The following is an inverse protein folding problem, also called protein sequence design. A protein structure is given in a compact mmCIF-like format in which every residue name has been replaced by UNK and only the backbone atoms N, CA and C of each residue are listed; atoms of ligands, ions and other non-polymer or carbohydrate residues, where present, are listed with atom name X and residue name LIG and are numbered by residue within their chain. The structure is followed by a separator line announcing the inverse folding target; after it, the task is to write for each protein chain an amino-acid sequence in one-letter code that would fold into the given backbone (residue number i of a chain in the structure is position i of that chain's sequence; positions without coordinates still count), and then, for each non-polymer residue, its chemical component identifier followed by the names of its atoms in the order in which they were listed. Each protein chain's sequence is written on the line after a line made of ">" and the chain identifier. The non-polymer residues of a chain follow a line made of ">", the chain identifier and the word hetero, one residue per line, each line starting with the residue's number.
data_IF_637056272039
#
_entry.id   IF_637056272039
#
_cell.length_a   1.000
_cell.length_b   1.000
_cell.length_c   1.000
_cell.angle_alpha   90.00
_cell.angle_beta   90.00
_cell.angle_gamma   90.00
#
_symmetry.space_group_name_H-M   'P 1'
#
loop_
_entity.id
_entity.type
_entity.pdbx_description
1 polymer ?
#
# COMPACT_ATOMS: atom_id res chain seq x y z
N UNK A 1 -6.40 22.82 -11.17
CA UNK A 1 -8.16 23.24 -10.60
C UNK A 1 -8.07 24.63 -10.99
N UNK A 2 -7.63 25.89 -10.81
CA UNK A 2 -8.10 26.88 -10.69
C UNK A 2 -8.44 26.96 -12.39
N UNK A 3 -7.90 26.35 -13.49
CA UNK A 3 -8.21 26.69 -14.74
C UNK A 3 -9.11 25.85 -15.18
N UNK A 4 -9.92 25.05 -14.14
CA UNK A 4 -11.56 24.43 -14.50
C UNK A 4 -12.18 25.03 -13.26
N UNK A 5 -12.43 26.30 -12.85
CA UNK A 5 -13.71 26.31 -12.14
C UNK A 5 -13.51 26.62 -11.02
N UNK A 6 -12.39 25.74 -10.27
CA UNK A 6 -12.05 26.10 -8.61
C UNK A 6 -10.36 26.28 -8.27
N UNK A 7 -11.37 27.59 -7.27
CA UNK A 7 -9.93 28.07 -6.16
C UNK A 7 -9.49 27.43 -5.08
N UNK A 8 -8.36 27.15 -4.58
CA UNK A 8 -8.17 26.70 -3.45
C UNK A 8 -7.39 28.06 -2.76
N UNK A 9 -7.86 28.65 -1.14
CA UNK A 9 -7.37 29.78 -0.71
C UNK A 9 -5.81 29.08 -0.12
N UNK A 10 -5.15 27.92 0.00
CA UNK A 10 -4.14 27.51 0.15
C UNK A 10 -3.44 26.55 -0.31
N UNK A 11 -2.10 26.20 -0.33
CA UNK A 11 -1.56 25.01 -0.73
C UNK A 11 -1.47 24.06 0.45
N UNK A 12 -1.56 23.89 1.14
CA UNK A 12 -1.74 23.30 2.51
C UNK A 12 -3.31 23.33 3.12
N UNK A 13 -3.05 22.33 3.83
CA UNK A 13 -4.16 22.07 4.76
C UNK A 13 -4.27 22.72 6.07
N UNK A 14 -5.14 23.36 6.69
CA UNK A 14 -6.65 23.61 6.17
C UNK A 14 -6.61 24.08 4.52
N UNK A 15 -7.32 23.82 3.85
CA UNK A 15 -7.96 24.37 2.37
C UNK A 15 -9.27 24.49 2.49
N UNK A 16 -9.79 25.82 1.79
CA UNK A 16 -11.31 26.45 1.55
C UNK A 16 -11.01 26.01 0.05
N UNK A 17 -11.87 25.37 -0.52
CA UNK A 17 -12.46 24.92 -1.95
C UNK A 17 -13.55 26.07 -2.35
N UNK A 18 -13.22 26.83 -3.68
CA UNK A 18 -14.78 27.69 -3.80
C UNK A 18 -14.78 27.33 -5.53
N UNK A 19 -16.12 27.66 -6.13
CA UNK A 19 -16.36 27.07 -7.42
C UNK A 19 -16.76 25.89 -7.48
N UNK A 20 -17.09 25.62 -8.90
CA UNK A 20 -17.44 24.43 -9.30
C UNK A 20 -16.51 24.24 -10.48
N UNK A 21 -16.07 22.40 -10.59
CA UNK A 21 -15.43 21.72 -11.26
C UNK A 21 -16.07 21.89 -12.95
N UNK A 22 -15.49 21.91 -13.66
CA UNK A 22 -15.86 22.22 -15.29
C UNK A 22 -14.98 20.97 -15.97
N UNK A 23 -15.87 20.77 -17.26
CA UNK A 23 -15.38 19.63 -18.08
C UNK A 23 -14.30 20.74 -18.76
N UNK A 24 -13.45 19.45 -19.26
CA UNK A 24 -12.07 20.03 -20.50
C UNK A 24 -10.91 19.08 -20.17
N UNK A 25 -9.74 19.58 -20.50
CA UNK A 25 -8.34 18.55 -20.46
C UNK A 25 -7.73 19.03 -19.22
N UNK A 26 -7.28 18.05 -18.71
CA UNK A 26 -6.45 17.70 -16.98
C UNK A 26 -5.62 17.26 -17.30
N UNK A 27 -4.14 18.17 -16.80
CA UNK A 27 -3.01 17.52 -17.73
C UNK A 27 -2.40 17.28 -16.15
N UNK A 28 -1.92 16.51 -15.85
CA UNK A 28 -1.05 16.01 -14.48
C UNK A 28 -0.22 14.96 -14.51
N UNK A 29 0.61 14.65 -14.11
CA UNK A 29 2.01 13.71 -14.21
C UNK A 29 1.23 12.41 -13.61
N UNK A 30 1.27 11.41 -13.75
CA UNK A 30 1.25 9.87 -13.81
C UNK A 30 2.19 8.96 -12.71
N UNK A 31 3.11 9.84 -12.19
CA UNK A 31 4.21 9.04 -11.37
C UNK A 31 4.01 9.87 -9.75
N UNK A 32 3.08 10.33 -9.27
CA UNK A 32 3.16 11.29 -8.05
C UNK A 32 2.12 10.40 -7.31
N UNK A 33 0.59 10.23 -8.31
CA UNK A 33 -0.18 9.79 -7.08
C UNK A 33 -1.52 9.52 -7.98
N UNK A 34 -1.79 8.37 -7.78
CA UNK A 34 -2.95 7.32 -8.55
C UNK A 34 -3.90 8.09 -7.54
N UNK A 35 -4.10 8.85 -6.92
CA UNK A 35 -5.24 9.39 -6.05
C UNK A 35 -5.83 10.71 -6.71
N UNK A 36 -4.74 11.44 -7.37
CA UNK A 36 -5.54 12.78 -8.46
C UNK A 36 -6.16 11.91 -9.44
N UNK A 37 -6.02 11.35 -9.97
CA UNK A 37 -6.35 10.82 -11.66
C UNK A 37 -7.57 9.74 -11.02
N UNK A 38 -7.79 9.12 -10.21
CA UNK A 38 -8.87 8.71 -9.36
C UNK A 38 -10.03 9.70 -8.80
N UNK A 39 -9.41 10.49 -8.01
CA UNK A 39 -10.17 11.54 -7.57
C UNK A 39 -11.08 12.29 -9.27
N UNK A 40 -10.57 12.60 -9.84
CA UNK A 40 -10.85 13.34 -11.36
C UNK A 40 -11.59 12.37 -12.25
N UNK A 41 -10.99 10.91 -12.31
CA UNK A 41 -11.95 9.60 -12.82
C UNK A 41 -13.29 9.70 -11.79
N UNK A 42 -13.85 9.91 -11.04
CA UNK A 42 -14.52 9.73 -9.93
C UNK A 42 -15.51 11.27 -10.25
N UNK A 43 -15.14 12.36 -10.55
CA UNK A 43 -16.22 13.58 -10.42
C UNK A 43 -16.19 13.68 -11.69
N UNK A 44 -15.19 13.99 -13.10
CA UNK A 44 -15.34 14.02 -14.41
C UNK A 44 -16.85 13.40 -14.96
N UNK A 45 -17.64 12.38 -14.89
CA UNK A 45 -18.80 11.86 -15.26
C UNK A 45 -19.48 12.88 -15.40
N UNK A 46 -19.66 13.21 -14.32
CA UNK A 46 -20.71 14.15 -13.62
C UNK A 46 -21.01 15.41 -13.93
N UNK A 47 -20.09 15.84 -14.90
CA UNK A 47 -19.95 17.12 -15.49
C UNK A 47 -20.87 16.94 -16.34
N UNK A 48 -20.99 18.24 -17.14
CA UNK A 48 -22.71 18.44 -18.20
C UNK A 48 -21.07 18.13 -19.89
N UNK A 49 -20.09 18.25 -19.73
CA UNK A 49 -19.19 17.83 -20.79
C UNK A 49 -18.47 17.34 -21.02
N UNK A 50 -17.76 16.71 -21.70
CA UNK A 50 -16.65 16.00 -22.59
C UNK A 50 -15.65 16.36 -21.60
N UNK A 51 -14.89 15.48 -21.14
CA UNK A 51 -13.46 15.70 -20.51
C UNK A 51 -12.29 14.46 -20.82
N UNK A 52 -11.58 15.31 -20.47
CA UNK A 52 -9.71 14.33 -20.55
C UNK A 52 -8.87 13.93 -19.91
N UNK A 53 -8.05 13.02 -19.82
CA UNK A 53 -6.97 13.09 -18.50
C UNK A 53 -5.88 12.90 -18.94
N UNK A 54 -4.98 14.02 -19.58
CA UNK A 54 -3.68 13.71 -19.95
C UNK A 54 -2.75 13.39 -19.17
N UNK A 55 -1.73 12.56 -19.58
CA UNK A 55 -0.44 11.87 -18.25
C UNK A 55 0.68 12.67 -18.97
N UNK A 56 1.46 13.16 -18.09
CA UNK A 56 2.74 14.57 -18.60
C UNK A 56 3.76 12.75 -18.95
N UNK A 57 3.57 12.01 -17.71
CA UNK A 57 4.76 10.93 -17.20
C UNK A 57 4.07 9.66 -17.39
N UNK A 58 5.00 8.46 -17.52
CA UNK A 58 4.27 7.15 -17.05
C UNK A 58 3.67 7.31 -15.88
N UNK A 59 2.62 6.16 -16.34
CA UNK A 59 1.53 6.06 -14.85
C UNK A 59 3.00 5.01 -13.69
N UNK A 60 2.41 4.96 -12.71
CA UNK A 60 3.03 4.35 -11.36
C UNK A 60 1.88 3.78 -10.56
N UNK A 61 1.74 2.82 -9.99
CA UNK A 61 0.61 1.95 -8.94
C UNK A 61 -0.74 1.86 -10.34
N UNK A 62 -0.57 1.63 -11.23
CA UNK A 62 -1.52 1.29 -12.34
C UNK A 62 -2.69 0.50 -11.76
N UNK A 63 -2.14 -0.28 -10.86
CA UNK A 63 -3.50 -1.17 -10.20
C UNK A 63 -4.90 -0.42 -9.56
N UNK A 64 -4.52 0.75 -8.72
CA UNK A 64 -5.36 1.14 -7.76
C UNK A 64 -6.20 2.53 -9.38
N UNK A 65 -5.95 2.88 -10.31
CA UNK A 65 -6.63 3.27 -11.32
C UNK A 65 -7.59 1.94 -12.39
N UNK A 66 -6.84 0.55 -12.14
CA UNK A 66 -7.41 -0.34 -12.92
C UNK A 66 -8.36 -0.73 -12.00
N UNK A 67 -8.36 -0.44 -10.53
CA UNK A 67 -9.40 -0.56 -9.53
C UNK A 67 -10.68 0.31 -10.13
N UNK A 68 -10.21 1.46 -9.85
CA UNK A 68 -11.40 2.33 -10.32
C UNK A 68 -11.99 1.98 -11.37
N UNK A 69 -11.23 1.97 -12.74
CA UNK A 69 -12.35 1.92 -13.67
C UNK A 69 -12.94 0.69 -14.31
N UNK A 70 -12.58 -0.45 -13.43
CA UNK A 70 -13.60 -1.48 -13.15
C UNK A 70 -15.06 -1.17 -12.19
N UNK A 71 -14.63 -0.30 -11.39
CA UNK A 71 -16.07 -0.10 -10.29
C UNK A 71 -16.81 0.79 -11.17
N UNK A 72 -16.06 2.01 -12.10
CA UNK A 72 -16.74 2.79 -12.44
C UNK A 72 -17.42 2.50 -13.46
N UNK A 73 -16.98 1.52 -14.34
CA UNK A 73 -17.63 0.33 -15.27
C UNK A 73 -19.22 -0.36 -14.45
N UNK A 74 -18.40 -0.72 -13.27
CA UNK A 74 -19.91 -1.74 -12.44
C UNK A 74 -20.73 -0.59 -12.47
N UNK A 75 -20.38 0.55 -12.57
CA UNK A 75 -21.46 1.83 -11.46
C UNK A 75 -22.43 2.53 -12.91
N UNK A 76 -22.06 1.65 -13.92
CA UNK A 76 -22.58 2.12 -15.59
C UNK A 76 -22.11 3.67 -16.02
N UNK A 77 -20.84 3.92 -15.44
CA UNK A 77 -20.15 4.96 -16.16
C UNK A 77 -18.79 4.45 -17.02
N UNK A 78 -18.95 5.02 -18.13
CA UNK A 78 -18.12 5.00 -19.52
C UNK A 78 -17.04 5.93 -19.26
N UNK A 79 -15.57 4.91 -19.54
CA UNK A 79 -14.17 5.80 -19.63
C UNK A 79 -13.74 4.85 -20.95
N UNK A 80 -13.16 5.72 -21.56
CA UNK A 80 -12.49 5.15 -23.12
C UNK A 80 -10.52 5.14 -22.17
N UNK A 81 -10.06 4.40 -22.54
CA UNK A 81 -8.49 4.93 -22.51
C UNK A 81 -8.16 5.25 -23.89
N UNK A 82 -6.97 6.16 -23.93
CA UNK A 82 -6.42 6.87 -24.77
C UNK A 82 -4.56 6.74 -24.66
N UNK A 83 -3.98 7.02 -25.53
CA UNK A 83 -2.44 6.84 -26.01
C UNK A 83 -1.78 7.85 -24.10
N UNK A 84 -2.63 9.06 -24.42
CA UNK A 84 -1.78 9.82 -23.09
C UNK A 84 -2.90 9.61 -21.88
N UNK A 85 -3.84 8.75 -21.78
CA UNK A 85 -4.92 8.95 -20.52
C UNK A 85 -6.03 8.50 -20.71
N UNK A 86 -7.64 9.37 -20.72
CA UNK A 86 -8.17 8.69 -20.41
C UNK A 86 -9.41 9.91 -21.28
N UNK A 87 -10.52 9.64 -21.97
CA UNK A 87 -11.48 10.34 -22.59
C UNK A 87 -12.80 9.85 -21.72
N UNK A 88 -13.55 10.86 -21.08
CA UNK A 88 -14.29 10.98 -20.08
C UNK A 88 -15.97 11.49 -20.58
N UNK A 89 -17.05 10.68 -21.32
CA UNK A 89 -18.08 11.98 -21.42
C UNK A 89 -18.82 12.00 -20.55
N UNK A 90 -18.99 13.85 -20.48
CA UNK A 90 -19.77 14.33 -19.26
C UNK A 90 -21.49 13.63 -19.63
N UNK A 91 -22.33 13.96 -18.25
CA UNK A 91 -23.51 14.07 -18.19
C UNK A 91 -23.92 12.24 -17.83
N UNK A 92 -23.22 11.57 -17.14
CA UNK A 92 -23.49 10.55 -16.72
C UNK A 92 -24.02 10.55 -15.32
N UNK A 93 -24.61 9.31 -15.23
CA UNK A 93 -24.73 9.18 -13.47
C UNK A 93 -24.76 8.02 -13.07
N UNK A 94 -24.30 7.86 -12.07
CA UNK A 94 -23.98 6.24 -11.55
C UNK A 94 -25.38 5.77 -11.35
N UNK A 95 -24.99 4.33 -11.50
CA UNK A 95 -26.25 3.39 -11.24
C UNK A 95 -25.42 2.36 -10.18
N UNK A 96 -26.27 1.97 -9.63
CA UNK A 96 -25.24 1.09 -8.27
C UNK A 96 -26.29 -0.32 -8.85
N UNK A 97 -25.50 -1.03 -8.68
CA UNK A 97 -25.96 -2.74 -8.97
C UNK A 97 -26.65 -3.00 -7.04
N UNK A 98 -27.32 -3.48 -7.59
CA UNK A 98 -28.46 -4.50 -6.03
C UNK A 98 -27.66 -4.52 -4.60
N UNK A 99 -26.79 -5.38 -5.04
CA UNK A 99 -25.69 -6.20 -4.28
C UNK A 99 -23.95 -5.85 -4.50
N UNK A 100 -23.37 -5.73 -3.81
CA UNK A 100 -22.08 -6.05 -4.04
C UNK A 100 -21.13 -6.21 -2.57
N UNK A 101 -20.25 -7.23 -2.98
CA UNK A 101 -19.30 -7.39 -2.33
C UNK A 101 -18.19 -6.47 -2.45
N UNK A 102 -17.83 -6.27 -1.07
CA UNK A 102 -16.07 -5.42 -1.24
C UNK A 102 -15.06 -6.44 -1.58
N UNK A 103 -14.45 -6.90 -1.99
CA UNK A 103 -12.90 -7.75 -2.08
C UNK A 103 -12.40 -6.98 -0.97
N UNK A 104 -11.58 -8.37 -0.43
CA UNK A 104 -10.64 -8.12 0.51
C UNK A 104 -9.32 -7.15 0.22
N UNK A 105 -8.62 -6.92 0.99
CA UNK A 105 -7.31 -5.44 0.99
C UNK A 105 -6.20 -6.59 1.22
N UNK A 106 -5.28 -6.31 -0.33
CA UNK A 106 -4.45 -7.08 -0.60
C UNK A 106 -3.26 -6.69 0.75
N UNK A 107 -3.71 -5.20 0.30
CA UNK A 107 -2.21 -4.07 1.27
C UNK A 107 -2.04 -4.49 2.74
N UNK A 108 -3.50 -4.84 3.34
CA UNK A 108 -3.67 -5.52 4.79
C UNK A 108 -3.21 -6.74 5.04
N UNK A 109 -3.92 -7.46 3.77
CA UNK A 109 -3.84 -8.88 4.17
C UNK A 109 -2.21 -9.73 3.57
N UNK A 110 -1.62 -8.58 3.33
CA UNK A 110 0.19 -8.80 3.34
C UNK A 110 1.07 -9.00 4.49
N UNK A 111 0.46 -8.40 5.67
CA UNK A 111 0.80 -8.19 6.78
C UNK A 111 1.02 -9.77 7.44
N UNK A 112 -0.29 -10.50 7.32
CA UNK A 112 -0.81 -11.71 7.95
C UNK A 112 0.26 -12.46 6.60
N UNK A 113 0.13 -12.67 5.44
CA UNK A 113 1.08 -13.50 5.02
C UNK A 113 2.26 -13.52 4.99
N UNK A 114 3.00 -12.30 5.21
CA UNK A 114 4.68 -12.12 5.80
C UNK A 114 4.43 -12.75 7.46
N UNK A 115 3.83 -12.70 8.22
CA UNK A 115 3.78 -13.26 9.56
C UNK A 115 3.64 -14.56 9.14
N UNK A 116 2.75 -15.31 8.36
CA UNK A 116 2.88 -16.88 7.96
C UNK A 116 3.90 -17.46 7.42
N UNK A 117 4.51 -16.22 6.58
CA UNK A 117 5.69 -16.79 5.81
C UNK A 117 7.19 -17.08 6.70
N UNK A 118 7.29 -15.90 7.36
CA UNK A 118 8.48 -16.36 8.75
C UNK A 118 8.26 -16.94 9.78
N UNK A 119 6.80 -17.06 10.59
CA UNK A 119 7.10 -17.78 11.82
C UNK A 119 6.30 -19.23 12.06
N UNK A 120 4.85 -19.29 11.02
CA UNK A 120 4.42 -20.72 11.03
C UNK A 120 3.55 -20.57 9.65
N UNK A 121 1.99 -20.71 9.64
CA UNK A 121 1.22 -20.71 8.45
C UNK A 121 -0.13 -20.00 8.84
N UNK A 122 -0.55 -18.82 7.83
CA UNK A 122 -1.47 -18.03 8.39
C UNK A 122 -2.32 -17.69 6.85
N UNK A 123 -3.59 -17.66 6.80
CA UNK A 123 -4.40 -18.40 5.52
C UNK A 123 -5.41 -17.09 6.01
N UNK A 124 -5.53 -16.10 4.98
CA UNK A 124 -6.00 -15.03 4.84
C UNK A 124 -7.24 -15.36 4.07
N UNK A 125 -8.56 -14.83 3.71
CA UNK A 125 -10.08 -15.14 3.13
C UNK A 125 -10.35 -13.55 2.56
N UNK A 126 -11.40 -13.94 1.83
CA UNK A 126 -12.03 -13.04 1.11
C UNK A 126 -11.35 -12.03 0.09
N UNK A 127 -9.92 -12.35 -0.42
CA UNK A 127 -8.77 -11.99 -1.22
C UNK A 127 -9.42 -12.52 -2.84
N UNK A 128 -9.39 -11.66 -4.05
CA UNK A 128 -10.10 -11.68 -5.24
C UNK A 128 -8.81 -11.93 -5.64
N UNK A 129 -8.30 -13.23 -5.89
CA UNK A 129 -7.51 -13.66 -7.48
C UNK A 129 -6.46 -13.00 -8.63
N UNK A 130 -8.60 -12.55 -8.57
CA UNK A 130 -7.98 -11.32 -10.26
C UNK A 130 -8.38 -10.17 -9.69
N UNK A 131 -8.07 -9.83 -8.27
CA UNK A 131 -7.77 -8.67 -8.46
C UNK A 131 -6.96 -8.21 -8.62
N UNK A 132 -7.09 -6.14 -9.83
CA UNK A 132 -5.71 -5.61 -10.51
C UNK A 132 -5.54 -4.72 -8.90
N UNK A 133 -5.54 -4.99 -7.88
CA UNK A 133 -4.67 -4.56 -6.81
C UNK A 133 -3.87 -5.22 -7.23
N UNK A 134 -2.60 -4.01 -6.79
CA UNK A 134 -1.14 -4.25 -7.07
C UNK A 134 -0.25 -5.22 -6.17
N UNK A 135 -0.84 -5.00 -5.31
CA UNK A 135 -0.21 -5.36 -3.90
C UNK A 135 -0.61 -7.21 -4.15
N UNK A 136 -1.37 -7.62 -4.12
CA UNK A 136 -1.64 -9.21 -4.96
C UNK A 136 -0.45 -9.64 -5.05
N UNK A 137 0.66 -8.65 -5.95
CA UNK A 137 2.26 -9.45 -5.81
C UNK A 137 2.66 -9.74 -4.75
N UNK A 138 2.08 -9.75 -3.25
CA UNK A 138 2.72 -10.29 -2.45
C UNK A 138 2.96 -11.68 -2.54
N UNK A 139 1.66 -12.66 -2.77
CA UNK A 139 1.64 -14.02 -3.36
C UNK A 139 3.14 -14.39 -3.73
N UNK A 140 3.20 -14.04 -4.94
CA UNK A 140 4.74 -14.45 -5.88
C UNK A 140 5.92 -13.91 -5.07
N UNK A 141 6.03 -12.69 -4.82
CA UNK A 141 7.02 -12.46 -3.80
C UNK A 141 7.34 -12.73 -2.78
N UNK A 142 6.37 -13.49 -1.62
CA UNK A 142 6.76 -14.94 -1.06
C UNK A 142 6.98 -15.73 -1.42
N UNK A 143 6.67 -16.79 -2.70
CA UNK A 143 7.23 -17.46 -3.39
C UNK A 143 8.62 -17.43 -4.08
N UNK A 144 8.78 -16.28 -4.31
CA UNK A 144 10.18 -15.79 -5.08
C UNK A 144 11.02 -15.62 -3.88
N UNK A 145 10.47 -15.59 -2.22
CA UNK A 145 11.82 -15.46 -0.92
C UNK A 145 11.59 -17.02 -0.76
N UNK A 146 10.74 -17.66 -0.94
CA UNK A 146 11.45 -19.39 -0.61
C UNK A 146 10.07 -19.90 0.31
N UNK A 147 8.90 -19.28 0.55
CA UNK A 147 8.26 -19.69 1.52
C UNK A 147 6.87 -19.70 0.33
N UNK A 148 6.15 -20.93 0.95
CA UNK A 148 5.36 -21.43 0.04
C UNK A 148 3.77 -21.12 0.15
N UNK A 149 3.13 -20.79 -0.72
CA UNK A 149 2.27 -20.17 -0.96
C UNK A 149 0.94 -21.13 -1.46
N UNK A 150 -0.11 -21.49 -1.05
CA UNK A 150 -1.46 -22.35 -1.30
C UNK A 150 -2.83 -20.92 -1.36
N UNK A 151 -3.29 -21.44 -2.39
CA UNK A 151 -4.37 -20.54 -2.96
C UNK A 151 -5.56 -22.21 -2.75
N UNK A 152 -6.47 -21.67 -1.62
CA UNK A 152 -7.78 -22.56 -1.76
C UNK A 152 -8.96 -21.98 -2.10
N UNK A 153 -9.95 -22.24 -2.62
CA UNK A 153 -11.63 -21.38 -2.83
C UNK A 153 -11.02 -19.88 -2.76
N UNK A 154 -11.40 -19.35 -1.57
CA UNK A 154 -11.50 -17.59 -1.59
C UNK A 154 -10.04 -17.57 -0.61
N UNK A 155 -9.31 -18.18 -0.19
CA UNK A 155 -8.39 -18.73 0.63
C UNK A 155 -7.22 -18.50 0.12
N UNK A 156 -6.09 -17.61 0.75
CA UNK A 156 -4.93 -17.78 0.03
C UNK A 156 -3.86 -18.42 1.67
N UNK A 157 -3.04 -19.05 1.67
CA UNK A 157 -2.31 -19.45 3.21
C UNK A 157 -0.99 -19.14 2.27
N UNK A 158 -0.04 -18.37 3.40
CA UNK A 158 1.35 -18.56 3.48
C UNK A 158 1.54 -19.26 4.30
N UNK A 159 2.74 -19.68 4.31
CA UNK A 159 3.84 -21.26 5.19
C UNK A 159 4.79 -21.28 5.29
N UNK A 160 5.39 -20.97 6.29
CA UNK A 160 7.11 -20.78 6.91
C UNK A 160 8.01 -21.62 5.67
N UNK A 161 8.93 -21.15 4.98
CA UNK A 161 10.08 -21.96 4.48
C UNK A 161 11.20 -21.32 4.87
N UNK A 162 12.13 -21.95 3.94
CA UNK A 162 14.05 -21.54 4.42
C UNK A 162 13.74 -20.02 3.04
N UNK A 163 13.55 -18.84 3.55
CA UNK A 163 13.90 -17.95 2.72
C UNK A 163 14.94 -17.19 2.30
N UNK A 164 15.02 -16.59 1.25
CA UNK A 164 16.81 -16.02 0.70
C UNK A 164 16.18 -14.73 0.47
N UNK A 165 17.28 -13.83 0.67
CA UNK A 165 17.31 -12.22 -0.31
C UNK A 165 16.99 -12.37 -1.80
N UNK A 166 16.16 -11.69 -2.32
CA UNK A 166 16.04 -11.45 -3.46
C UNK A 166 15.85 -9.54 -3.77
N UNK A 167 15.19 -9.51 -5.16
CA UNK A 167 15.30 -8.22 -5.89
C UNK A 167 13.72 -7.63 -6.00
N UNK A 168 13.21 -6.59 -5.51
CA UNK A 168 11.71 -6.17 -5.20
C UNK A 168 12.05 -4.52 -6.38
N UNK A 169 10.92 -4.51 -7.60
CA UNK A 169 10.59 -3.50 -8.27
C UNK A 169 9.71 -2.89 -7.06
N UNK A 170 9.88 -1.54 -6.23
CA UNK A 170 8.62 -1.02 -5.72
C UNK A 170 7.52 -0.26 -6.20
N UNK A 171 8.35 0.15 -7.80
CA UNK A 171 6.93 1.49 -8.54
C UNK A 171 5.57 0.52 -8.52
N UNK A 172 5.27 -0.60 -8.27
CA UNK A 172 3.69 -0.31 -8.82
C UNK A 172 2.83 -0.77 -7.24
N UNK A 173 4.45 -1.02 -6.26
CA UNK A 173 3.42 -2.01 -4.62
C UNK A 173 4.06 -1.19 -3.67
N UNK A 174 4.51 0.23 -3.62
CA UNK A 174 5.18 1.09 -2.79
C UNK A 174 4.23 0.73 -1.29
N UNK A 175 3.07 0.53 -1.35
CA UNK A 175 2.58 0.22 -0.20
C UNK A 175 2.81 -1.27 0.80
N UNK A 176 3.51 -2.22 -0.01
CA UNK A 176 4.28 -3.83 0.44
C UNK A 176 5.34 -3.06 0.61
N UNK A 177 5.98 -2.21 0.92
CA UNK A 177 7.51 -2.25 1.08
C UNK A 177 7.91 -2.15 2.60
N UNK A 178 7.16 -1.75 3.50
CA UNK A 178 7.28 -1.81 4.86
C UNK A 178 6.97 -3.49 5.63
N UNK A 179 6.22 -3.74 5.22
CA UNK A 179 6.10 -5.08 5.35
C UNK A 179 7.32 -6.29 4.44
N UNK A 180 7.86 -5.90 3.80
CA UNK A 180 8.68 -6.77 2.60
C UNK A 180 10.06 -6.13 3.22
N UNK A 181 10.49 -5.05 3.89
CA UNK A 181 11.39 -4.77 5.05
C UNK A 181 12.07 -6.14 5.48
N UNK A 182 10.27 -6.64 6.84
CA UNK A 182 10.19 -7.75 7.62
C UNK A 182 10.29 -8.53 7.31
N UNK A 183 10.02 -9.26 6.00
CA UNK A 183 10.23 -10.35 5.35
C UNK A 183 11.86 -10.57 4.55
N UNK A 184 12.41 -9.50 4.44
CA UNK A 184 13.77 -9.08 4.05
C UNK A 184 14.92 -9.60 5.52
N UNK A 185 14.45 -8.78 6.07
CA UNK A 185 14.96 -9.38 7.48
C UNK A 185 14.86 -10.65 8.32
N UNK A 186 13.89 -11.22 7.46
CA UNK A 186 13.85 -12.98 7.94
C UNK A 186 14.76 -14.02 7.02
N UNK A 187 15.12 -13.51 5.56
CA UNK A 187 15.45 -13.68 4.85
C UNK A 187 16.42 -14.23 5.13
N UNK A 188 17.81 -15.41 4.01
CA UNK A 188 18.87 -15.34 4.61
C UNK A 188 19.69 -14.79 3.43
N UNK A 189 20.82 -13.50 3.42
CA UNK A 189 21.74 -12.74 2.39
C UNK A 189 21.09 -11.78 2.58
N UNK A 190 20.92 -10.92 1.06
CA UNK A 190 20.91 -9.94 0.79
C UNK A 190 19.48 -9.80 -0.05
N UNK A 191 18.04 -8.26 0.38
CA UNK A 191 17.37 -8.18 -0.19
C UNK A 191 17.60 -6.56 -0.90
N UNK A 192 17.04 -6.24 -1.78
CA UNK A 192 16.98 -5.15 -2.77
C UNK A 192 15.59 -4.91 -2.97
N UNK A 193 14.92 -3.46 -2.37
CA UNK A 193 14.00 -3.10 -2.64
C UNK A 193 14.22 -1.76 -3.11
N UNK A 194 14.11 -1.66 -4.87
CA UNK A 194 14.24 -0.46 -5.59
C UNK A 194 12.98 0.18 -6.19
N UNK A 195 13.11 2.27 -6.69
CA UNK A 195 12.23 2.31 -7.38
C UNK A 195 11.30 2.75 -6.21
N UNK A 196 12.06 2.72 -5.22
CA UNK A 196 10.89 3.31 -3.70
C UNK A 196 11.16 4.91 -3.16
N UNK A 197 11.40 5.84 -4.28
CA UNK A 197 11.83 7.15 -3.82
C UNK A 197 10.16 7.87 -3.73
N UNK A 198 9.18 7.42 -3.89
CA UNK A 198 8.17 7.85 -4.15
C UNK A 198 7.53 7.11 -2.86
N UNK A 199 8.21 6.43 -1.86
CA UNK A 199 7.60 6.56 -0.45
C UNK A 199 8.00 7.52 0.73
N UNK A 200 9.04 8.40 -0.09
CA UNK A 200 9.47 9.64 0.62
C UNK A 200 8.26 10.38 0.31
N UNK A 201 7.34 10.95 0.05
CA UNK A 201 6.34 11.23 0.21
C UNK A 201 5.05 10.53 0.30
N UNK A 202 4.71 9.91 1.34
CA UNK A 202 3.97 9.22 2.09
C UNK A 202 3.30 9.51 2.99
N UNK A 203 2.80 9.13 3.86
CA UNK A 203 1.87 9.47 5.01
C UNK A 203 3.50 10.37 5.91
N UNK A 204 4.47 8.88 5.63
CA UNK A 204 5.58 9.65 6.22
C UNK A 204 6.84 9.71 5.06
N UNK A 205 7.83 9.94 5.54
CA UNK A 205 9.12 9.44 4.81
C UNK A 205 9.55 7.65 4.97
N UNK A 206 8.46 7.40 4.54
CA UNK A 206 8.09 5.53 4.27
C UNK A 206 9.67 5.10 4.51
N UNK A 207 10.83 5.10 3.78
CA UNK A 207 12.02 5.06 3.28
C UNK A 207 13.24 5.13 4.40
N UNK A 208 12.95 6.74 5.06
CA UNK A 208 13.78 6.63 5.65
C UNK A 208 13.39 6.00 7.12
N UNK A 209 11.95 5.97 7.36
CA UNK A 209 11.41 5.62 8.62
C UNK A 209 11.57 4.43 8.62
N UNK A 210 11.43 3.69 7.74
CA UNK A 210 11.59 2.06 7.90
C UNK A 210 12.89 1.48 7.96
N UNK A 211 14.39 2.54 7.53
CA UNK A 211 15.60 1.66 7.56
C UNK A 211 15.86 2.23 9.12
N UNK A 212 15.24 3.41 9.65
CA UNK A 212 15.52 3.63 11.55
C UNK A 212 14.82 2.50 11.88
N UNK A 213 13.47 1.75 11.48
CA UNK A 213 12.64 1.05 12.55
C UNK A 213 13.32 -0.20 12.31
N UNK A 214 13.84 -0.61 11.22
CA UNK A 214 14.98 -2.25 11.24
C UNK A 214 16.23 -1.53 11.56
N UNK A 215 16.94 -0.79 11.80
CA UNK A 215 18.15 -0.80 12.69
C UNK A 215 18.04 -0.41 14.05
N UNK A 216 16.99 -0.11 14.43
CA UNK A 216 16.40 0.14 15.61
C UNK A 216 16.57 -1.59 16.15
N UNK A 217 16.06 -2.68 15.47
CA UNK A 217 15.61 -3.90 16.26
C UNK A 217 17.11 -4.36 15.82
N UNK A 218 18.39 -4.34 15.35
CA UNK A 218 19.12 -4.95 14.85
C UNK A 218 19.44 -5.75 13.61
N UNK A 219 19.10 -4.69 12.57
CA UNK A 219 18.58 -5.23 11.11
C UNK A 219 19.91 -4.42 10.22
N UNK A 220 20.78 -4.89 9.81
CA UNK A 220 21.66 -4.16 9.07
C UNK A 220 20.51 -3.49 7.68
N UNK A 221 21.08 -2.30 7.32
CA UNK A 221 19.92 -1.55 6.73
C UNK A 221 20.92 -0.76 5.64
N UNK A 222 21.01 -0.75 4.80
CA UNK A 222 21.83 -0.18 3.79
C UNK A 222 20.21 1.26 3.28
N UNK A 223 20.26 2.35 3.60
CA UNK A 223 19.61 3.35 2.81
C UNK A 223 19.48 3.97 1.72
N UNK A 224 19.47 4.22 0.30
CA UNK A 224 19.66 4.64 -0.65
C UNK A 224 18.82 6.13 -1.49
N UNK A 225 18.85 7.01 -2.11
CA UNK A 225 17.74 7.50 -2.40
C UNK A 225 16.39 7.25 -2.78
N UNK A 226 16.16 6.16 -3.68
CA UNK A 226 15.46 5.53 -4.46
C UNK A 226 15.67 3.67 -3.94
N UNK A 227 16.40 3.21 -3.25
CA UNK A 227 16.16 2.16 -2.66
C UNK A 227 16.33 1.91 -0.84
N UNK A 228 16.28 0.89 -0.91
CA UNK A 228 16.82 0.39 0.89
C UNK A 228 17.46 -1.18 0.34
N UNK A 229 18.71 -1.79 0.78
CA UNK A 229 19.19 -2.96 0.92
C UNK A 229 18.82 -3.47 2.61
N UNK A 230 18.51 -4.68 2.75
CA UNK A 230 18.58 -5.54 3.99
C UNK A 230 18.92 -6.37 3.71
N UNK A 231 19.93 -6.59 4.94
CA UNK A 231 20.45 -7.99 4.96
C UNK A 231 19.79 -9.10 6.27
N UNK A 232 20.10 -10.16 5.88
CA UNK A 232 19.50 -10.81 7.30
C UNK A 232 19.46 -11.45 7.74
N UNK A 233 18.98 -11.09 8.98
CA UNK A 233 19.20 -11.53 10.67
C UNK A 233 18.42 -10.24 11.07
N UNK A 234 18.07 -10.61 12.56
CA UNK A 234 17.75 -9.57 13.86
C UNK A 234 18.73 -9.92 14.96
N UNK A 235 19.41 -9.27 15.49
CA UNK A 235 20.34 -9.19 16.39
C UNK A 235 19.81 -7.83 17.40
N UNK A 236 18.65 -8.00 18.16
CA UNK A 236 18.44 -6.68 18.41
C UNK A 236 19.23 -6.58 20.00
N UNK A 237 19.41 -4.76 20.33
CA UNK A 237 20.08 -4.38 20.92
C UNK A 237 18.73 -4.45 22.74
N UNK A 238 20.15 -5.10 23.54
CA UNK A 238 19.87 -4.82 25.04
C UNK A 238 19.08 -3.71 25.51
N UNK A 239 18.04 -4.14 26.53
CA UNK A 239 16.99 -2.72 26.96
C UNK A 239 16.18 -2.29 25.67
N UNK A 240 15.30 -1.08 26.41
CA UNK A 240 13.97 -1.44 25.86
C UNK A 240 13.94 -0.52 23.77
N UNK A 241 13.68 -1.17 23.56
CA UNK A 241 13.16 -0.48 22.07
C UNK A 241 11.65 0.37 21.55
N UNK A 242 12.20 1.41 21.57
CA UNK A 242 11.04 2.52 21.24
C UNK A 242 11.19 2.63 19.85
N UNK A 243 10.13 2.25 18.84
CA UNK A 243 9.70 2.71 17.27
C UNK A 243 8.51 4.25 17.21
N UNK A 244 9.39 5.12 16.77
CA UNK A 244 8.35 5.81 16.16
C UNK A 244 7.74 5.61 14.99
N UNK A 245 6.59 5.56 15.02
CA UNK A 245 5.50 5.36 13.88
C UNK A 245 5.21 6.39 12.90
N UNK A 246 5.70 7.80 13.36
CA UNK A 246 5.20 9.13 12.25
C UNK A 246 3.92 9.20 12.18
N UNK A 247 3.04 8.51 12.78
CA UNK A 247 1.50 8.63 12.42
C UNK A 247 1.29 7.64 11.13
N UNK A 248 1.99 7.03 10.64
CA UNK A 248 1.90 5.91 9.87
C UNK A 248 1.73 4.81 9.93
N UNK A 249 0.10 3.99 9.93
CA UNK A 249 -0.35 2.99 9.76
C UNK A 249 0.73 1.87 9.14
N UNK A 250 0.89 1.58 8.44
CA UNK A 250 2.14 1.00 7.69
C UNK A 250 3.38 0.07 8.08
N UNK A 251 3.48 1.43 9.04
CA UNK A 251 4.94 1.30 10.07
C UNK A 251 4.60 0.72 11.27
N UNK A 252 3.70 1.63 11.62
CA UNK A 252 2.67 0.46 12.97
C UNK A 252 2.71 -0.80 12.47
N UNK A 253 2.00 -1.74 11.67
CA UNK A 253 1.56 -3.01 11.69
C UNK A 253 2.81 -3.81 11.06
N UNK A 254 3.58 -2.62 10.38
CA UNK A 254 4.92 -3.59 9.65
C UNK A 254 6.05 -4.16 11.18
N UNK A 255 5.92 -2.99 12.19
CA UNK A 255 7.26 -3.12 13.04
C UNK A 255 6.21 -4.19 14.29
N UNK A 256 4.78 -4.51 14.02
CA UNK A 256 4.60 -5.11 15.14
C UNK A 256 4.37 -6.59 14.68
N UNK A 257 4.32 -6.95 13.59
CA UNK A 257 4.56 -7.93 12.41
C UNK A 257 6.20 -8.43 12.54
N UNK A 258 7.21 -7.45 12.37
CA UNK A 258 8.30 -7.79 13.42
C UNK A 258 8.69 -8.39 14.74
N UNK A 259 7.68 -7.50 15.30
CA UNK A 259 7.98 -7.69 17.34
C UNK A 259 7.56 -9.53 17.19
N UNK A 260 6.11 -9.74 16.75
CA UNK A 260 6.06 -11.17 16.94
C UNK A 260 6.66 -12.12 15.87
N UNK A 261 7.27 -11.85 14.90
CA UNK A 261 7.66 -12.54 13.72
C UNK A 261 9.12 -12.98 14.32
N UNK A 262 9.97 -11.76 14.75
CA UNK A 262 11.35 -11.94 14.90
C UNK A 262 11.54 -12.15 16.14
N UNK A 263 10.73 -12.56 17.17
CA UNK A 263 10.72 -12.58 18.18
C UNK A 263 11.72 -11.11 19.43
N UNK A 264 10.98 -9.77 19.29
CA UNK A 264 11.78 -8.96 19.11
C UNK A 264 10.49 -8.13 20.11
N UNK A 265 11.08 -7.51 21.72
CA UNK A 265 9.84 -7.25 22.45
C UNK A 265 10.11 -5.17 22.10
N UNK A 266 9.30 -4.15 21.94
CA UNK A 266 9.09 -3.36 21.17
C UNK A 266 8.01 -2.10 21.67
N UNK A 267 7.87 -1.24 22.08
CA UNK A 267 7.21 -0.27 22.30
C UNK A 267 7.20 0.54 20.74
N UNK A 268 5.30 0.99 20.61
CA UNK A 268 5.73 1.43 19.23
C UNK A 268 4.59 2.97 19.86
N UNK A 269 5.46 3.75 19.07
CA UNK A 269 4.60 5.37 19.63
C UNK A 269 3.33 6.05 18.21
N UNK A 270 2.42 6.02 18.95
CA UNK A 270 1.12 6.42 17.68
C UNK A 270 0.75 4.90 16.91
N UNK A 271 0.98 3.92 18.00
CA UNK A 271 0.27 2.63 17.27
C UNK A 271 -1.48 3.27 17.37
N UNK A 272 -2.04 4.17 17.29
CA UNK A 272 -3.51 4.38 16.89
C UNK A 272 -3.67 4.93 15.37
N UNK A 273 -2.39 4.92 14.95
CA UNK A 273 -2.35 5.30 12.92
C UNK A 273 -3.12 4.23 12.72
N UNK A 274 -3.07 3.24 13.41
CA UNK A 274 -3.80 1.90 12.14
C UNK A 274 -5.10 1.72 11.95
N UNK A 275 -5.86 2.88 13.04
CA UNK A 275 -7.29 3.11 12.73
C UNK A 275 -7.78 3.94 11.46
N UNK A 276 -6.52 4.62 10.78
CA UNK A 276 -6.81 4.93 9.38
C UNK A 276 -7.00 3.68 7.87
N UNK A 277 -6.65 2.67 8.50
CA UNK A 277 -7.07 1.57 7.51
C UNK A 277 -7.45 -0.07 7.76
N UNK A 278 -6.67 -0.19 9.11
CA UNK A 278 -7.04 -1.63 9.77
C UNK A 278 -7.32 -1.19 11.41
N UNK A 279 -8.55 -0.90 11.72
CA UNK A 279 -8.83 -0.22 13.36
C UNK A 279 -8.80 -1.56 13.97
N UNK A 280 -8.95 -3.14 13.07
CA UNK A 280 -9.15 -4.13 14.02
C UNK A 280 -7.63 -5.06 14.26
N UNK A 281 -6.39 -4.47 13.79
CA UNK A 281 -5.38 -5.02 13.40
C UNK A 281 -4.52 -5.77 14.63
N UNK A 282 -5.02 -5.10 15.89
CA UNK A 282 -4.14 -5.34 17.23
C UNK A 282 -4.60 -6.26 17.48
N UNK A 283 -6.43 -6.36 17.46
CA UNK A 283 -7.15 -7.63 17.79
C UNK A 283 -7.52 -8.45 17.23
N UNK A 284 -7.03 -8.73 15.70
CA UNK A 284 -6.51 -9.21 14.80
C UNK A 284 -5.21 -10.19 15.22
N UNK A 285 -4.24 -9.77 15.43
CA UNK A 285 -2.68 -9.70 16.43
C UNK A 285 -2.83 -10.45 16.88
N UNK A 286 -3.75 -10.29 18.60
CA UNK A 286 -4.09 -11.13 19.47
C UNK A 286 -4.90 -12.33 19.70
N UNK A 287 -5.74 -12.43 18.08
CA UNK A 287 -6.21 -13.53 18.03
C UNK A 287 -5.33 -14.96 17.23
N UNK A 288 -4.53 -14.05 17.07
CA UNK A 288 -2.91 -14.90 16.39
C UNK A 288 -2.35 -15.53 17.10
N UNK A 289 -2.38 -15.27 18.39
CA UNK A 289 -1.25 -15.50 19.47
C UNK A 289 -0.56 -14.49 20.12
N UNK A 290 -0.35 -13.39 19.32
CA UNK A 290 0.24 -11.82 19.70
C UNK A 290 0.04 -11.36 20.88
N UNK A 291 0.91 -11.00 21.41
CA UNK A 291 0.88 -10.25 22.90
C UNK A 291 1.24 -8.54 22.73
N UNK A 292 -0.03 -7.89 23.20
CA UNK A 292 -0.20 -6.85 23.11
C UNK A 292 -0.30 -5.18 23.95
N UNK A 293 0.34 -4.68 24.97
CA UNK A 293 -0.18 -4.08 26.16
C UNK A 293 -0.71 -2.44 25.60
N UNK A 294 -1.43 -1.81 25.91
CA UNK A 294 -1.37 -0.50 25.77
C UNK A 294 -0.97 0.16 26.93
N UNK A 295 0.25 1.16 26.81
CA UNK A 295 0.70 1.92 27.95
C UNK A 295 0.15 3.28 27.84
#
# INVERSE_FOLDING_TARGET
>A
MARHGCKADSDHLPVTLEGKLRSGVYTLPGNVSSQFITGLLFALPLLEGESEIRLTTKIESKGYIDMTLKTLKTFGITVTETESGWSIPGGQKYHGPRMRYAEGDWSNAAFWLVAGAIGGSIGCQGLDMESPQGDRAIAALLEEFGAETKVALNQITATHKEMKGIRIDASQIPDLVPILCVAAAAAEGKTEIYNAGRLRMKESDRLAVMAECMQKIGVEVEEKPDSIIITGGCNPPEGEIVIDSHNDHRIVMAMAIAAVSLGVELTILGAEAVNKSYPSFFIELAKLGGVTNVL
#
